data_IF_751701860911
#
_entry.id   IF_751701860911
#
_cell.length_a   1.000
_cell.length_b   1.000
_cell.length_c   1.000
_cell.angle_alpha   90.00
_cell.angle_beta   90.00
_cell.angle_gamma   90.00
#
_symmetry.space_group_name_H-M   'P 1'
#
loop_
_entity.id
_entity.type
_entity.pdbx_description
1 polymer ?
#
# COMPACT_ATOMS: atom_id res chain seq x y z
N UNK A 1 54.40 52.59 -41.23
CA UNK A 1 53.87 53.81 -40.77
C UNK A 1 53.88 53.52 -39.36
N UNK A 2 54.37 54.41 -38.15
CA UNK A 2 53.77 54.36 -36.88
C UNK A 2 52.97 54.35 -36.10
N UNK A 3 51.68 53.48 -36.12
CA UNK A 3 50.71 52.98 -35.54
C UNK A 3 50.79 54.28 -34.33
N UNK A 4 50.52 55.29 -33.98
CA UNK A 4 49.89 56.71 -33.09
C UNK A 4 49.41 55.70 -32.39
N UNK A 5 49.42 56.56 -31.13
CA UNK A 5 49.34 55.60 -29.70
C UNK A 5 47.81 55.68 -29.80
N UNK A 6 47.39 56.78 -29.96
CA UNK A 6 45.85 56.96 -30.07
C UNK A 6 44.87 55.64 -31.08
N UNK A 7 45.47 55.57 -32.16
CA UNK A 7 45.02 54.36 -32.88
C UNK A 7 45.14 52.75 -32.21
N UNK A 8 45.94 52.34 -31.18
CA UNK A 8 46.51 51.95 -30.71
C UNK A 8 45.65 51.76 -29.07
N UNK A 9 45.39 52.94 -28.79
CA UNK A 9 44.68 53.01 -26.85
C UNK A 9 43.05 52.52 -27.83
N UNK A 10 42.73 53.36 -29.14
CA UNK A 10 41.26 52.85 -29.80
C UNK A 10 40.91 51.61 -29.45
N UNK A 11 41.96 51.01 -30.39
CA UNK A 11 41.71 49.20 -30.68
C UNK A 11 42.03 48.24 -29.25
N UNK A 12 42.42 49.19 -28.73
CA UNK A 12 42.39 48.70 -27.19
C UNK A 12 41.56 48.58 -26.42
N UNK A 13 40.78 49.84 -26.68
CA UNK A 13 39.65 50.06 -25.85
C UNK A 13 38.06 49.11 -26.68
N UNK A 14 37.85 49.04 -28.27
CA UNK A 14 37.38 48.26 -28.93
C UNK A 14 37.52 47.07 -28.90
N UNK A 15 38.88 46.16 -28.52
CA UNK A 15 38.33 45.02 -27.88
C UNK A 15 38.43 44.59 -26.28
N UNK A 16 38.31 45.52 -25.52
CA UNK A 16 37.55 45.82 -24.18
C UNK A 16 36.59 45.59 -24.03
N UNK A 17 35.80 46.65 -24.70
CA UNK A 17 34.24 46.86 -25.19
C UNK A 17 33.92 45.72 -25.77
N UNK A 18 34.19 44.54 -27.04
CA UNK A 18 34.35 43.13 -27.12
C UNK A 18 33.68 42.51 -26.10
N UNK A 19 35.18 42.04 -25.33
CA UNK A 19 35.22 41.48 -24.12
C UNK A 19 33.61 42.08 -23.05
N UNK A 20 33.80 43.11 -22.93
CA UNK A 20 32.54 43.21 -21.86
C UNK A 20 31.35 42.76 -22.14
N UNK A 21 30.40 42.92 -23.42
CA UNK A 21 29.62 42.61 -24.49
C UNK A 21 29.99 41.04 -24.21
N UNK A 22 30.71 40.31 -24.61
CA UNK A 22 30.35 38.99 -24.75
C UNK A 22 30.44 38.24 -22.75
N UNK A 23 31.24 39.34 -21.82
CA UNK A 23 30.91 38.26 -20.75
C UNK A 23 29.27 38.80 -20.09
N UNK A 24 28.85 40.13 -20.26
CA UNK A 24 27.54 40.46 -20.21
C UNK A 24 26.40 39.39 -20.75
N UNK A 25 26.99 39.07 -22.12
CA UNK A 25 25.83 38.38 -23.22
C UNK A 25 26.02 36.84 -22.53
N UNK A 26 27.04 36.29 -21.73
CA UNK A 26 27.24 35.20 -21.81
C UNK A 26 26.77 34.73 -19.99
N UNK A 27 27.01 36.08 -19.22
CA UNK A 27 26.74 36.34 -17.93
C UNK A 27 24.73 35.95 -18.27
N UNK A 28 23.89 36.73 -18.85
CA UNK A 28 22.59 37.15 -19.46
C UNK A 28 22.18 35.28 -19.65
N UNK A 29 22.77 34.88 -20.64
CA UNK A 29 22.91 33.28 -20.84
C UNK A 29 23.00 32.03 -19.95
N UNK A 30 23.88 32.78 -18.82
CA UNK A 30 24.18 31.55 -17.69
C UNK A 30 22.90 31.95 -16.94
N UNK A 31 22.69 32.89 -16.54
CA UNK A 31 21.43 33.45 -15.53
C UNK A 31 20.36 32.94 -16.10
N UNK A 32 19.99 32.69 -17.67
CA UNK A 32 18.46 31.95 -18.04
C UNK A 32 18.35 30.67 -18.02
N UNK A 33 19.71 29.63 -18.14
CA UNK A 33 20.21 28.64 -17.91
C UNK A 33 20.33 27.83 -17.33
N UNK A 34 21.39 27.69 -16.34
CA UNK A 34 22.26 26.88 -15.17
C UNK A 34 21.84 27.87 -14.29
N UNK A 35 22.11 28.81 -14.09
CA UNK A 35 21.71 29.43 -13.19
C UNK A 35 19.99 30.25 -12.51
N UNK A 36 19.44 29.49 -13.16
CA UNK A 36 18.08 29.52 -13.38
C UNK A 36 17.21 28.84 -12.03
N UNK A 37 15.99 29.57 -11.78
CA UNK A 37 15.45 28.72 -10.99
C UNK A 37 15.00 27.49 -11.09
N UNK A 38 14.69 27.39 -12.76
CA UNK A 38 14.21 25.84 -13.77
C UNK A 38 15.30 24.95 -13.17
N UNK A 39 16.52 25.29 -13.54
CA UNK A 39 17.81 24.59 -13.33
C UNK A 39 18.12 23.83 -11.62
N UNK A 40 17.27 24.50 -10.99
CA UNK A 40 17.65 24.11 -9.34
C UNK A 40 16.63 23.39 -9.32
N UNK A 41 15.23 23.37 -9.73
CA UNK A 41 13.86 22.17 -9.86
C UNK A 41 14.64 20.89 -10.85
N UNK A 42 15.13 20.94 -11.87
CA UNK A 42 16.29 19.89 -12.25
C UNK A 42 16.30 19.24 -11.56
N UNK A 43 17.65 19.88 -11.25
CA UNK A 43 19.00 19.61 -10.19
C UNK A 43 18.24 18.71 -8.91
N UNK A 44 17.15 19.27 -8.16
CA UNK A 44 16.19 18.66 -7.31
C UNK A 44 15.82 17.01 -7.90
N UNK A 45 14.96 16.86 -8.80
CA UNK A 45 15.02 15.83 -9.61
C UNK A 45 15.97 14.81 -9.86
N UNK A 46 17.01 15.40 -10.20
CA UNK A 46 18.37 14.45 -10.69
C UNK A 46 18.65 13.93 -8.92
N UNK A 47 19.03 14.61 -8.25
CA UNK A 47 18.97 14.52 -6.62
C UNK A 47 18.10 13.16 -5.92
N UNK A 48 16.90 13.38 -6.59
CA UNK A 48 15.87 12.50 -6.16
C UNK A 48 15.83 11.26 -6.63
N UNK A 49 15.87 11.07 -8.31
CA UNK A 49 16.64 9.51 -9.27
C UNK A 49 17.80 9.17 -8.38
N UNK A 50 18.72 9.73 -8.26
CA UNK A 50 19.85 9.23 -7.99
C UNK A 50 20.04 8.41 -6.60
N UNK A 51 18.57 8.62 -5.95
CA UNK A 51 18.68 8.51 -4.58
C UNK A 51 19.50 9.35 -3.52
N UNK A 52 19.92 10.38 -3.69
CA UNK A 52 21.00 11.56 -2.83
C UNK A 52 19.96 12.06 -1.90
N UNK A 53 19.18 12.13 -1.36
CA UNK A 53 18.11 12.57 -0.56
C UNK A 53 19.20 13.52 0.79
N UNK A 54 20.20 13.07 1.17
CA UNK A 54 20.38 14.33 2.14
C UNK A 54 21.13 15.50 1.12
N UNK A 55 21.73 15.23 -0.41
CA UNK A 55 21.63 16.73 -0.48
C UNK A 55 20.64 17.36 -1.36
N UNK A 56 19.36 16.46 -1.89
CA UNK A 56 17.86 16.94 -1.89
C UNK A 56 17.28 17.58 -0.75
N UNK A 57 17.21 17.14 0.45
CA UNK A 57 17.15 17.85 1.67
C UNK A 57 17.69 19.38 1.89
N UNK A 58 18.99 19.10 1.49
CA UNK A 58 19.51 20.50 1.63
C UNK A 58 19.87 21.81 0.80
N UNK A 59 19.37 20.84 -0.12
CA UNK A 59 18.97 21.95 -1.70
C UNK A 59 17.18 22.73 -1.65
N UNK A 60 16.50 21.79 -1.12
CA UNK A 60 15.08 22.48 -0.62
C UNK A 60 15.32 23.48 0.73
N UNK A 61 16.42 22.97 1.49
CA UNK A 61 15.84 23.26 2.82
C UNK A 61 14.80 23.22 3.51
N UNK A 62 14.00 21.69 3.39
CA UNK A 62 13.41 21.27 3.76
C UNK A 62 12.74 20.26 5.47
N UNK A 63 12.09 20.93 5.94
CA UNK A 63 11.93 20.55 7.44
C UNK A 63 11.52 18.67 7.20
N UNK A 64 12.08 17.94 7.51
CA UNK A 64 11.46 16.77 8.08
C UNK A 64 10.63 16.47 9.43
N UNK A 65 9.86 16.08 8.85
CA UNK A 65 8.49 15.75 10.13
C UNK A 65 8.73 14.59 10.64
N UNK A 66 8.49 14.13 11.94
CA UNK A 66 8.26 12.96 12.51
C UNK A 66 7.54 11.80 11.73
N UNK A 67 8.50 10.68 11.68
CA UNK A 67 8.07 9.30 10.77
C UNK A 67 9.44 8.77 10.38
N UNK A 68 8.91 7.43 9.90
CA UNK A 68 10.22 7.20 9.31
C UNK A 68 10.69 7.26 7.85
N UNK A 69 12.47 7.68 8.28
CA UNK A 69 12.91 8.14 7.14
C UNK A 69 12.84 7.44 6.02
N UNK A 70 12.85 6.10 5.65
CA UNK A 70 13.18 5.00 5.34
C UNK A 70 13.16 5.42 3.35
N UNK A 71 12.17 5.89 3.39
CA UNK A 71 12.07 6.73 1.91
C UNK A 71 12.85 7.82 1.36
N UNK A 72 13.42 8.01 2.70
CA UNK A 72 14.23 9.90 2.04
C UNK A 72 15.66 9.74 1.55
N UNK A 73 15.77 8.08 1.27
CA UNK A 73 17.10 8.60 0.67
C UNK A 73 17.52 7.03 0.02
N UNK A 74 18.61 6.36 -0.83
CA UNK A 74 18.96 4.98 -1.42
C UNK A 74 17.77 4.65 -2.16
N UNK A 75 18.20 3.45 -2.22
CA UNK A 75 17.54 2.66 -3.37
C UNK A 75 15.62 2.33 -3.16
N UNK A 76 15.07 2.72 -1.81
CA UNK A 76 13.64 3.02 -1.21
C UNK A 76 13.28 4.90 -2.33
N UNK A 77 14.34 5.63 -2.09
CA UNK A 77 14.22 7.16 -2.75
C UNK A 77 14.07 6.86 -4.21
N UNK A 78 15.02 5.85 -4.78
CA UNK A 78 15.18 5.69 -5.98
C UNK A 78 13.88 4.94 -6.91
N UNK A 79 13.45 4.10 -6.28
CA UNK A 79 12.01 3.37 -6.44
C UNK A 79 11.21 4.27 -6.78
N UNK A 80 10.99 5.36 -5.45
CA UNK A 80 9.86 6.12 -5.37
C UNK A 80 9.69 7.01 -6.85
N UNK A 81 10.97 7.24 -7.20
CA UNK A 81 11.06 8.40 -8.55
C UNK A 81 11.11 6.82 -9.96
N UNK A 82 11.23 6.02 -9.82
CA UNK A 82 11.31 5.37 -10.75
C UNK A 82 9.53 5.21 -11.99
N UNK A 83 8.91 5.28 -11.85
CA UNK A 83 7.87 6.05 -12.05
C UNK A 83 7.56 7.13 -12.71
N UNK A 84 8.40 8.48 -12.22
CA UNK A 84 8.47 9.83 -12.88
C UNK A 84 9.18 9.85 -13.83
N UNK A 85 8.70 10.09 -15.16
CA UNK A 85 8.77 10.34 -16.54
C UNK A 85 8.54 11.58 -17.33
N UNK A 86 9.40 11.42 -18.12
CA UNK A 86 8.87 13.06 -19.02
C UNK A 86 9.05 14.58 -18.41
N UNK A 87 9.86 14.18 -16.96
CA UNK A 87 10.09 15.45 -16.27
C UNK A 87 10.88 17.07 -17.33
N UNK A 88 9.93 17.90 -17.51
CA UNK A 88 9.82 19.71 -17.71
C UNK A 88 9.81 20.04 -16.53
N UNK A 89 10.10 21.43 -16.97
CA UNK A 89 9.62 22.81 -16.22
C UNK A 89 8.98 24.01 -16.99
N UNK A 90 8.22 24.62 -16.52
CA UNK A 90 7.67 25.82 -17.37
C UNK A 90 9.00 26.80 -17.26
N UNK A 91 9.00 28.03 -17.86
CA UNK A 91 9.43 28.86 -17.30
C UNK A 91 8.81 30.01 -16.13
N UNK A 92 10.40 30.36 -15.04
CA UNK A 92 9.34 30.38 -13.68
C UNK A 92 8.96 32.24 -13.89
N UNK A 93 7.69 31.91 -12.80
CA UNK A 93 7.00 33.30 -12.88
C UNK A 93 6.75 33.48 -11.95
N UNK A 94 6.91 35.04 -11.87
CA UNK A 94 6.68 35.93 -10.86
C UNK A 94 5.28 35.69 -9.83
N UNK A 95 5.48 35.93 -8.44
CA UNK A 95 4.71 35.84 -7.28
C UNK A 95 4.17 37.11 -6.91
N UNK A 96 2.83 37.17 -7.15
CA UNK A 96 2.40 38.50 -7.12
C UNK A 96 2.97 39.31 -5.67
N UNK A 97 2.84 40.34 -5.69
CA UNK A 97 3.27 41.05 -4.33
C UNK A 97 4.72 40.74 -3.78
N UNK A 98 5.43 39.48 -4.50
CA UNK A 98 6.98 39.55 -3.83
C UNK A 98 7.65 39.19 -4.71
N UNK A 99 8.64 40.35 -5.14
CA UNK A 99 9.67 40.95 -6.08
C UNK A 99 10.98 39.54 -6.17
N UNK A 100 11.23 39.04 -5.35
CA UNK A 100 12.49 38.14 -5.19
C UNK A 100 12.06 36.40 -5.45
N UNK A 101 10.15 36.44 -5.23
CA UNK A 101 10.18 34.98 -4.93
C UNK A 101 9.19 34.92 -6.74
N UNK A 102 9.59 33.33 -6.80
CA UNK A 102 9.42 32.84 -8.37
C UNK A 102 8.84 31.71 -8.39
N UNK A 103 7.36 30.90 -8.76
CA UNK A 103 7.04 29.93 -8.83
C UNK A 103 7.68 29.16 -10.17
N UNK A 104 8.11 28.16 -10.15
CA UNK A 104 8.27 26.92 -10.89
C UNK A 104 7.53 25.32 -10.82
N UNK A 105 6.69 25.64 -11.85
CA UNK A 105 6.03 24.41 -11.93
C UNK A 105 6.40 22.81 -12.88
N UNK A 106 6.51 22.23 -12.26
CA UNK A 106 7.09 20.95 -13.41
C UNK A 106 6.34 19.91 -13.69
N UNK A 107 6.40 19.63 -15.22
CA UNK A 107 5.18 18.48 -15.67
C UNK A 107 6.08 17.57 -15.80
N UNK A 108 5.13 16.42 -15.25
CA UNK A 108 5.58 14.94 -15.57
C UNK A 108 4.71 14.15 -15.90
N UNK A 109 4.89 12.51 -16.15
CA UNK A 109 4.41 11.72 -15.95
C UNK A 109 4.68 10.68 -14.79
N UNK A 110 3.55 10.57 -14.29
CA UNK A 110 3.65 9.92 -12.86
C UNK A 110 3.03 8.50 -13.09
N UNK A 111 3.48 7.17 -13.44
CA UNK A 111 3.22 5.96 -13.99
C UNK A 111 1.83 5.97 -15.02
N UNK A 112 2.88 6.84 -16.39
CA UNK A 112 2.47 7.43 -17.49
C UNK A 112 0.94 7.96 -17.32
N UNK A 113 0.39 8.97 -15.49
CA UNK A 113 -0.63 9.75 -15.59
C UNK A 113 0.47 11.02 -15.84
N UNK A 114 -0.27 11.95 -16.95
CA UNK A 114 0.25 13.40 -16.59
C UNK A 114 -0.18 13.81 -15.25
N UNK A 115 1.16 14.68 -14.78
CA UNK A 115 0.46 15.29 -12.97
C UNK A 115 1.79 16.66 -13.04
N UNK A 116 1.96 17.30 -12.03
CA UNK A 116 2.66 18.87 -12.03
C UNK A 116 2.73 18.82 -10.54
N UNK A 117 3.99 19.49 -10.19
CA UNK A 117 4.03 19.87 -8.94
C UNK A 117 5.05 21.72 -9.39
N UNK A 118 4.61 22.55 -8.31
CA UNK A 118 5.02 23.58 -8.38
C UNK A 118 6.35 24.04 -7.02
N UNK A 119 6.76 24.69 -7.14
CA UNK A 119 8.13 24.96 -6.31
C UNK A 119 8.43 27.00 -6.25
N UNK A 120 8.68 26.62 -5.03
CA UNK A 120 9.05 28.52 -4.94
C UNK A 120 10.29 28.49 -4.46
N UNK A 121 10.99 29.55 -5.26
CA UNK A 121 12.24 30.06 -4.79
C UNK A 121 12.05 31.50 -5.03
N UNK A 122 13.46 31.71 -4.11
CA UNK A 122 13.71 32.77 -3.66
C UNK A 122 14.94 33.42 -3.90
N UNK A 123 14.99 34.48 -4.69
CA UNK A 123 16.67 35.10 -5.07
C UNK A 123 17.24 35.77 -4.23
N UNK A 124 18.39 35.00 -3.94
CA UNK A 124 19.42 35.01 -3.09
C UNK A 124 20.70 35.84 -3.18
N UNK A 125 20.43 36.77 -4.10
CA UNK A 125 22.02 37.80 -4.48
C UNK A 125 22.12 37.26 -5.37
N UNK A 126 24.07 37.55 -5.81
CA UNK A 126 24.26 37.01 -6.96
C UNK A 126 25.81 35.71 -6.92
N UNK A 127 26.47 35.08 -7.21
CA UNK A 127 27.44 34.82 -6.94
C UNK A 127 28.48 35.03 -8.04
N UNK A 128 29.75 35.16 -7.65
CA UNK A 128 30.96 35.86 -8.74
C UNK A 128 30.48 37.36 -8.71
N UNK A 129 29.36 37.93 -8.28
CA UNK A 129 28.79 39.44 -9.21
C UNK A 129 28.12 39.34 -9.86
N UNK A 130 28.39 38.28 -10.69
CA UNK A 130 27.66 37.99 -12.02
C UNK A 130 26.46 37.19 -12.11
N UNK A 131 26.31 35.87 -11.47
CA UNK A 131 25.44 34.80 -11.46
C UNK A 131 24.52 34.93 -10.90
N UNK A 132 23.21 35.13 -10.94
CA UNK A 132 21.95 34.87 -9.88
C UNK A 132 21.87 33.43 -8.99
N UNK A 133 21.45 33.71 -7.93
CA UNK A 133 21.50 32.51 -6.76
C UNK A 133 19.93 32.58 -6.88
N UNK A 134 19.72 30.94 -6.46
CA UNK A 134 18.66 30.86 -6.75
C UNK A 134 17.98 29.23 -5.13
N UNK A 135 17.41 29.86 -4.18
CA UNK A 135 17.28 28.81 -3.01
C UNK A 135 15.52 28.55 -2.87
N UNK A 136 15.55 27.61 -2.66
CA UNK A 136 14.41 26.76 -2.12
C UNK A 136 13.39 27.96 -0.91
N UNK A 137 12.54 27.71 -1.58
CA UNK A 137 11.74 28.45 0.22
C UNK A 137 11.72 27.28 1.16
N UNK A 138 11.80 27.51 2.33
CA UNK A 138 11.75 26.60 3.29
C UNK A 138 10.54 25.90 2.97
N UNK A 139 10.22 24.80 3.13
CA UNK A 139 8.60 23.99 3.19
C UNK A 139 9.00 23.01 4.20
N UNK A 140 8.26 22.14 4.19
CA UNK A 140 8.21 20.92 5.24
C UNK A 140 7.19 19.89 4.12
N UNK A 141 7.99 18.68 4.64
CA UNK A 141 7.91 17.43 3.70
C UNK A 141 6.78 17.05 3.36
N UNK A 142 5.56 16.92 2.78
CA UNK A 142 4.57 15.93 3.27
C UNK A 142 4.78 14.56 4.03
N UNK A 143 3.91 14.04 4.48
CA UNK A 143 3.63 13.04 4.88
C UNK A 143 3.27 12.02 4.64
N UNK A 144 3.02 10.33 3.87
CA UNK A 144 2.29 9.53 3.75
C UNK A 144 1.92 8.45 4.93
N UNK A 145 0.34 8.53 5.55
CA UNK A 145 -0.05 7.52 6.21
C UNK A 145 -0.41 6.04 5.89
N UNK A 146 0.32 5.16 6.38
CA UNK A 146 0.17 3.88 5.57
C UNK A 146 -0.99 3.04 6.47
N UNK A 147 -1.65 2.44 6.54
CA UNK A 147 -2.85 1.86 7.75
C UNK A 147 -3.12 0.39 7.15
N UNK A 148 -2.44 -0.72 8.00
CA UNK A 148 -3.05 -1.80 7.59
C UNK A 148 -3.55 -2.95 8.80
N UNK A 149 -4.77 -3.58 8.69
CA UNK A 149 -4.96 -4.29 9.91
C UNK A 149 -4.00 -5.24 9.91
N UNK A 150 -3.89 -6.96 11.54
CA UNK A 150 -3.75 -7.72 11.13
C UNK A 150 -2.53 -7.95 10.66
N UNK A 151 -1.33 -6.91 10.51
CA UNK A 151 0.11 -7.23 10.35
C UNK A 151 0.62 -5.96 11.23
N UNK A 152 1.78 -6.51 11.41
CA UNK A 152 2.95 -5.59 11.99
C UNK A 152 4.03 -4.53 11.18
N UNK A 153 4.15 -5.37 9.89
CA UNK A 153 5.30 -4.84 8.69
C UNK A 153 4.42 -4.48 7.60
N UNK A 154 4.45 -3.80 6.61
CA UNK A 154 3.84 -3.77 5.13
C UNK A 154 5.77 -3.79 4.15
N UNK A 155 5.11 -3.82 2.56
CA UNK A 155 5.80 -3.38 1.59
C UNK A 155 5.82 -2.20 1.20
N UNK A 156 6.34 -1.30 1.12
CA UNK A 156 6.63 0.13 0.63
C UNK A 156 7.90 0.26 -0.28
N UNK A 157 7.41 -0.20 -1.95
CA UNK A 157 8.34 0.37 -2.99
C UNK A 157 9.41 -0.56 -2.70
N UNK A 158 9.20 -2.17 -2.59
CA UNK A 158 10.07 -3.28 -2.18
C UNK A 158 10.26 -3.20 -0.99
N UNK A 159 10.60 -2.33 0.23
CA UNK A 159 11.07 -1.94 1.56
C UNK A 159 10.30 -2.33 2.12
N UNK A 160 10.45 -3.53 3.42
CA UNK A 160 10.15 -3.93 4.67
C UNK A 160 9.76 -2.88 5.35
N UNK A 161 8.95 -2.44 6.15
CA UNK A 161 8.77 -1.34 7.14
C UNK A 161 7.41 -1.57 8.14
N UNK A 162 7.64 -1.11 9.55
CA UNK A 162 6.84 -1.79 10.47
C UNK A 162 5.85 -0.97 10.81
N UNK A 163 4.75 -1.21 11.25
CA UNK A 163 4.04 -0.65 11.53
C UNK A 163 3.95 -0.82 13.36
N UNK A 164 3.58 0.32 13.54
CA UNK A 164 3.29 0.31 14.93
C UNK A 164 1.37 0.35 15.18
N UNK A 165 1.06 0.01 16.29
CA UNK A 165 -0.48 -0.10 16.04
C UNK A 165 -1.20 -0.24 15.18
N UNK A 166 -1.01 -0.97 14.02
CA UNK A 166 -1.49 -1.16 12.33
C UNK A 166 -0.73 0.29 11.31
N UNK A 167 0.08 1.23 11.95
CA UNK A 167 0.02 2.21 11.25
C UNK A 167 1.44 2.91 11.20
N UNK A 168 1.95 3.32 9.93
CA UNK A 168 3.51 3.89 10.05
C UNK A 168 3.35 4.87 9.26
N UNK A 169 4.01 6.19 9.59
CA UNK A 169 3.98 7.55 9.12
C UNK A 169 5.54 7.69 7.88
N UNK A 170 5.63 8.25 6.81
CA UNK A 170 6.69 8.03 6.12
C UNK A 170 6.76 9.84 5.22
N UNK A 171 7.69 10.13 5.90
CA UNK A 171 8.10 11.85 5.41
C UNK A 171 9.01 11.45 3.61
N UNK A 172 8.07 12.30 2.88
CA UNK A 172 8.96 11.66 1.60
C UNK A 172 8.84 13.11 0.72
N UNK A 173 9.59 12.81 -0.31
CA UNK A 173 9.81 14.06 -0.99
C UNK A 173 8.57 13.92 -2.30
N UNK A 174 8.54 15.26 -3.18
CA UNK A 174 7.32 15.31 -4.30
C UNK A 174 8.74 15.94 -5.20
N UNK A 175 8.24 15.32 -6.62
CA UNK A 175 7.21 14.00 -7.19
C UNK A 175 7.77 12.99 -5.84
N UNK A 176 6.72 12.06 -5.84
CA UNK A 176 6.96 10.67 -5.82
C UNK A 176 5.77 9.88 -5.78
N UNK A 177 6.45 8.49 -6.08
CA UNK A 177 5.21 7.35 -6.36
C UNK A 177 5.56 6.27 -4.75
N UNK A 178 4.49 5.91 -4.33
CA UNK A 178 4.57 5.32 -3.01
C UNK A 178 3.76 4.14 -2.97
N UNK A 179 4.31 2.72 -3.61
CA UNK A 179 3.34 1.81 -3.81
C UNK A 179 3.41 0.58 -2.19
N UNK A 180 2.31 0.78 -1.24
CA UNK A 180 2.31 -0.34 -0.20
C UNK A 180 1.33 -1.43 -0.63
N UNK A 181 2.25 -2.89 -0.40
CA UNK A 181 1.57 -3.87 -0.04
C UNK A 181 1.45 -5.00 0.97
N UNK A 182 1.06 -6.21 1.27
CA UNK A 182 1.63 -6.83 2.04
C UNK A 182 1.11 -8.47 1.72
N UNK A 183 1.75 -9.36 1.82
CA UNK A 183 1.54 -10.74 1.69
C UNK A 183 1.78 -11.84 2.83
N UNK A 184 1.14 -12.48 3.26
CA UNK A 184 1.48 -13.28 4.22
C UNK A 184 0.48 -14.69 4.27
N UNK A 185 1.32 -15.73 4.97
CA UNK A 185 0.39 -16.97 4.63
C UNK A 185 -0.90 -16.57 4.75
N UNK A 186 -1.37 -16.40 6.01
CA UNK A 186 -2.75 -16.38 6.10
C UNK A 186 -3.50 -14.97 5.67
N UNK A 187 -3.02 -13.70 5.24
CA UNK A 187 -3.69 -12.30 4.68
C UNK A 187 -2.42 -11.88 3.60
N UNK A 188 -3.29 -11.48 2.94
CA UNK A 188 -2.75 -10.26 1.87
C UNK A 188 -3.91 -8.73 1.70
N UNK A 189 -2.46 -8.16 0.83
CA UNK A 189 -3.60 -7.28 0.46
C UNK A 189 -2.39 -6.37 -0.86
N UNK A 190 -3.58 -6.48 -1.71
CA UNK A 190 -3.36 -5.70 -2.75
C UNK A 190 -2.67 -4.29 -3.03
N UNK A 191 -2.01 -4.40 -4.27
CA UNK A 191 -0.73 -2.98 -3.66
C UNK A 191 -1.88 -1.68 -4.18
N UNK A 192 -1.25 -0.98 -2.89
CA UNK A 192 -2.26 0.63 -3.82
C UNK A 192 -1.04 1.30 -3.60
N UNK A 193 -1.20 2.24 -5.08
CA UNK A 193 -0.36 3.19 -5.19
C UNK A 193 -1.05 4.45 -4.78
N UNK A 194 -0.23 5.55 -4.71
CA UNK A 194 -0.24 6.93 -4.47
C UNK A 194 0.85 8.36 -4.76
N UNK A 195 0.41 8.69 -5.60
CA UNK A 195 1.54 9.61 -5.77
C UNK A 195 1.17 11.34 -5.09
N UNK A 196 2.57 11.54 -4.80
CA UNK A 196 2.74 12.46 -3.69
C UNK A 196 3.11 13.87 -4.76
N UNK A 197 2.81 15.33 -4.79
CA UNK A 197 2.59 16.38 -5.71
C UNK A 197 2.92 17.46 -5.08
N UNK A 198 2.54 17.70 -4.09
CA UNK A 198 2.66 18.87 -3.43
C UNK A 198 2.89 18.69 -1.97
N UNK A 199 3.42 19.68 -1.03
CA UNK A 199 3.38 19.43 0.14
C UNK A 199 2.03 19.56 0.91
N UNK A 200 1.82 19.16 2.02
CA UNK A 200 0.39 18.91 2.70
C UNK A 200 0.82 18.78 3.85
N UNK A 201 -0.34 19.39 4.58
CA UNK A 201 -0.14 19.66 6.11
C UNK A 201 -0.79 18.30 6.65
N UNK A 202 -1.68 17.74 6.35
CA UNK A 202 -2.49 16.44 7.01
C UNK A 202 -1.73 15.24 6.08
N UNK A 203 -1.05 14.36 6.45
CA UNK A 203 -1.06 13.06 6.02
C UNK A 203 -2.01 12.52 5.10
N UNK A 204 -1.32 12.35 3.72
CA UNK A 204 -1.78 11.43 2.79
C UNK A 204 -2.22 9.74 2.97
N UNK A 205 -3.02 9.45 2.84
CA UNK A 205 -3.31 7.97 4.02
C UNK A 205 -3.40 6.56 3.08
N UNK A 206 -2.56 5.88 2.39
CA UNK A 206 -3.03 4.55 2.43
C UNK A 206 -3.43 3.45 3.01
N UNK A 207 -4.65 3.08 2.82
CA UNK A 207 -5.25 2.11 3.67
C UNK A 207 -5.29 0.66 3.09
N UNK A 208 -4.42 -0.48 3.12
CA UNK A 208 -4.38 -1.32 2.99
C UNK A 208 -5.82 -2.36 3.25
N UNK A 209 -6.14 -2.96 2.35
CA UNK A 209 -7.67 -3.47 2.29
C UNK A 209 -7.02 -5.13 2.75
N UNK A 210 -6.62 -5.70 4.02
CA UNK A 210 -6.69 -7.32 3.96
C UNK A 210 -7.88 -8.18 3.97
N UNK A 211 -7.32 -9.08 2.86
CA UNK A 211 -8.17 -10.39 2.92
C UNK A 211 -7.57 -11.47 2.80
N UNK A 212 -8.27 -12.38 3.29
CA UNK A 212 -7.67 -13.73 3.45
C UNK A 212 -7.21 -14.13 2.13
N UNK A 213 -5.83 -15.07 2.44
CA UNK A 213 -5.77 -15.79 1.30
C UNK A 213 -5.89 -16.93 0.84
N UNK A 214 -6.26 -17.87 -0.10
CA UNK A 214 -6.41 -19.05 -0.96
C UNK A 214 -5.87 -19.93 0.09
N UNK A 215 -4.51 -19.73 0.47
CA UNK A 215 -4.03 -20.78 1.20
C UNK A 215 -4.93 -21.03 2.40
N UNK A 216 -5.19 -20.01 2.87
CA UNK A 216 -6.02 -19.78 4.55
C UNK A 216 -7.28 -20.31 4.58
N UNK A 217 -7.61 -19.98 3.48
CA UNK A 217 -9.22 -21.19 2.94
C UNK A 217 -8.92 -22.37 2.81
N UNK A 218 -7.74 -22.71 2.59
CA UNK A 218 -7.75 -24.85 1.93
C UNK A 218 -7.62 -24.88 3.74
N UNK A 219 -6.32 -24.00 4.25
CA UNK A 219 -6.12 -24.89 5.43
C UNK A 219 -7.33 -25.17 6.37
N UNK A 220 -8.62 -23.92 6.50
CA UNK A 220 -9.90 -23.82 7.76
C UNK A 220 -10.25 -25.00 6.88
N UNK A 221 -10.72 -25.03 5.03
CA UNK A 221 -11.51 -25.95 4.74
C UNK A 221 -10.93 -27.49 5.25
N UNK A 222 -9.93 -27.64 5.05
CA UNK A 222 -8.96 -29.01 5.83
C UNK A 222 -9.40 -29.15 7.27
N UNK A 223 -9.52 -28.54 7.79
CA UNK A 223 -9.81 -28.67 9.22
C UNK A 223 -11.11 -28.89 9.50
N UNK A 224 -12.29 -28.20 8.91
CA UNK A 224 -13.70 -28.23 8.86
C UNK A 224 -13.89 -29.99 7.99
N UNK A 225 -13.05 -30.16 7.40
CA UNK A 225 -13.54 -31.26 6.28
C UNK A 225 -13.39 -32.58 7.58
N UNK A 226 -12.03 -32.58 7.80
CA UNK A 226 -11.60 -33.57 8.74
C UNK A 226 -12.35 -34.11 10.35
N UNK A 227 -12.69 -32.20 10.68
CA UNK A 227 -13.96 -32.42 11.84
C UNK A 227 -15.60 -33.57 11.41
N UNK A 228 -15.66 -32.66 10.37
CA UNK A 228 -17.43 -33.42 9.77
C UNK A 228 -17.13 -34.97 9.19
N UNK A 229 -15.67 -35.54 8.19
CA UNK A 229 -15.44 -37.09 8.55
C UNK A 229 -15.14 -37.45 9.08
N UNK A 230 -14.66 -37.16 11.14
CA UNK A 230 -14.92 -38.01 12.21
C UNK A 230 -16.53 -37.82 12.68
N UNK A 231 -17.44 -36.89 12.50
CA UNK A 231 -18.82 -36.73 12.82
C UNK A 231 -19.23 -38.46 11.99
N UNK A 232 -19.32 -38.16 10.74
CA UNK A 232 -20.18 -39.15 9.86
C UNK A 232 -19.27 -40.56 10.24
N UNK A 233 -18.07 -41.01 10.63
CA UNK A 233 -17.71 -41.55 10.83
C UNK A 233 -18.16 -43.01 11.85
N UNK A 234 -18.55 -42.32 13.16
CA UNK A 234 -19.60 -42.76 14.06
C UNK A 234 -20.81 -43.52 13.97
N UNK A 235 -21.04 -44.65 14.14
CA UNK A 235 -22.54 -45.20 14.09
C UNK A 235 -23.39 -44.60 15.03
N UNK A 236 -23.77 -43.70 15.42
CA UNK A 236 -24.79 -43.08 16.53
C UNK A 236 -25.40 -42.05 15.77
N UNK A 237 -26.72 -42.03 16.32
CA UNK A 237 -27.59 -41.19 15.63
C UNK A 237 -27.45 -39.55 15.92
N UNK A 238 -26.65 -39.43 17.13
CA UNK A 238 -26.30 -37.88 17.57
C UNK A 238 -24.88 -38.14 18.01
N UNK A 239 -24.10 -37.94 17.05
CA UNK A 239 -22.45 -38.45 17.36
C UNK A 239 -22.42 -36.89 18.49
N UNK A 240 -21.45 -37.31 18.95
CA UNK A 240 -21.11 -36.37 20.45
C UNK A 240 -20.53 -35.19 19.58
N UNK A 241 -20.36 -33.49 20.09
CA UNK A 241 -19.81 -32.79 19.78
C UNK A 241 -20.00 -32.58 17.77
N UNK A 242 -21.01 -33.19 17.56
CA UNK A 242 -20.96 -33.12 15.74
C UNK A 242 -22.22 -32.44 15.25
N UNK A 243 -22.96 -31.56 14.53
CA UNK A 243 -23.84 -31.56 14.37
C UNK A 243 -24.85 -31.74 13.67
N UNK A 244 -24.29 -33.21 13.13
CA UNK A 244 -25.61 -34.44 12.97
C UNK A 244 -26.43 -34.50 13.94
N UNK A 245 -27.61 -34.58 14.04
CA UNK A 245 -28.80 -35.23 14.99
C UNK A 245 -30.22 -35.95 14.18
N UNK A 246 -30.52 -37.35 14.08
CA UNK A 246 -31.51 -38.00 14.27
C UNK A 246 -32.33 -38.31 15.53
N UNK A 247 -33.55 -37.84 15.29
CA UNK A 247 -34.28 -38.28 16.25
C UNK A 247 -35.80 -39.35 16.08
N UNK A 248 -36.20 -40.31 16.28
CA UNK A 248 -36.93 -41.36 15.50
C UNK A 248 -37.73 -42.27 17.02
N UNK A 249 -38.99 -42.31 17.23
CA UNK A 249 -39.81 -43.43 17.95
C UNK A 249 -39.88 -44.58 17.64
N UNK A 250 -39.01 -45.03 16.22
CA UNK A 250 -38.49 -46.60 16.17
C UNK A 250 -37.40 -46.75 16.94
N UNK A 251 -37.26 -48.12 16.88
CA UNK A 251 -36.13 -49.04 17.46
C UNK A 251 -35.12 -49.04 16.42
N UNK A 252 -34.01 -48.20 16.25
CA UNK A 252 -32.84 -48.52 15.55
C UNK A 252 -31.80 -49.53 15.69
N UNK A 253 -31.73 -50.43 14.35
CA UNK A 253 -30.31 -51.03 14.78
C UNK A 253 -29.06 -50.19 14.68
N UNK A 254 -28.31 -50.21 15.43
CA UNK A 254 -27.23 -49.39 15.65
C UNK A 254 -26.23 -49.53 14.46
N UNK A 255 -25.97 -50.88 14.05
CA UNK A 255 -25.02 -51.60 13.29
C UNK A 255 -25.37 -51.47 11.36
N UNK A 256 -26.40 -50.81 11.46
CA UNK A 256 -27.07 -49.98 9.84
C UNK A 256 -26.91 -48.33 10.16
N UNK A 257 -26.64 -47.58 10.69
CA UNK A 257 -26.84 -46.01 11.33
C UNK A 257 -25.32 -45.65 9.92
N UNK A 258 -25.44 -45.45 8.88
CA UNK A 258 -24.46 -44.66 8.17
C UNK A 258 -24.92 -43.64 7.53
N UNK A 259 -23.96 -42.79 8.38
CA UNK A 259 -23.70 -41.27 7.92
C UNK A 259 -22.62 -41.13 6.69
N UNK A 260 -23.57 -39.83 5.49
CA UNK A 260 -22.26 -39.79 4.94
C UNK A 260 -22.29 -38.20 4.69
N UNK A 261 -21.77 -37.53 4.26
CA UNK A 261 -21.73 -36.18 3.62
C UNK A 261 -21.93 -35.83 2.39
N UNK A 262 -22.88 -35.00 1.57
CA UNK A 262 -22.99 -34.73 0.64
C UNK A 262 -22.75 -33.62 -0.42
N UNK A 263 -22.51 -32.76 0.79
CA UNK A 263 -21.67 -31.17 0.58
C UNK A 263 -21.24 -30.80 1.73
N UNK A 264 -20.00 -30.97 1.83
CA UNK A 264 -19.10 -29.38 3.03
C UNK A 264 -19.57 -27.97 2.61
N UNK A 265 -19.40 -27.63 4.16
CA UNK A 265 -19.35 -25.78 4.06
C UNK A 265 -18.38 -25.62 2.61
N UNK A 266 -18.82 -24.42 2.50
CA UNK A 266 -18.18 -23.48 1.91
C UNK A 266 -17.54 -22.41 3.11
N UNK A 267 -16.34 -22.13 2.68
CA UNK A 267 -15.63 -21.10 3.85
C UNK A 267 -15.38 -20.36 3.32
N UNK A 268 -16.41 -19.15 4.26
CA UNK A 268 -16.22 -17.97 4.11
C UNK A 268 -15.91 -17.14 5.66
N UNK A 269 -14.09 -16.48 5.23
CA UNK A 269 -13.67 -15.45 6.91
C UNK A 269 -14.21 -13.97 6.38
N UNK A 270 -14.48 -13.51 7.55
CA UNK A 270 -15.07 -11.80 7.43
C UNK A 270 -14.44 -11.25 8.88
N UNK A 271 -14.36 -9.86 8.47
CA UNK A 271 -13.67 -9.41 9.10
C UNK A 271 -14.57 -8.47 10.06
N UNK A 272 -14.79 -8.74 12.03
CA UNK A 272 -15.50 -8.10 12.59
C UNK A 272 -15.31 -7.89 13.59
N UNK A 273 -15.46 -6.62 14.70
CA UNK A 273 -15.17 -5.96 15.63
C UNK A 273 -13.37 -6.24 16.34
N UNK A 274 -12.58 -6.40 15.20
CA UNK A 274 -11.14 -6.40 15.38
C UNK A 274 -10.90 -7.62 15.21
N UNK A 275 -11.63 -8.87 15.13
CA UNK A 275 -11.15 -9.96 15.00
C UNK A 275 -11.88 -10.64 13.49
N UNK A 276 -11.03 -11.94 12.62
CA UNK A 276 -11.28 -12.76 12.07
C UNK A 276 -12.34 -13.57 12.48
N UNK A 277 -13.27 -13.85 11.89
CA UNK A 277 -14.49 -14.72 11.96
C UNK A 277 -14.85 -15.54 10.87
N UNK A 278 -15.24 -16.69 10.96
CA UNK A 278 -16.06 -17.49 10.38
C UNK A 278 -17.56 -17.37 10.27
N UNK A 279 -18.57 -16.72 8.66
CA UNK A 279 -19.93 -17.27 8.63
C UNK A 279 -20.10 -18.63 9.11
N UNK A 280 -21.16 -18.84 9.69
CA UNK A 280 -22.06 -19.75 9.85
C UNK A 280 -21.84 -20.92 9.03
N UNK A 281 -21.44 -21.81 8.87
CA UNK A 281 -21.43 -23.04 8.27
C UNK A 281 -22.50 -23.99 8.17
N UNK A 282 -22.74 -24.43 6.60
CA UNK A 282 -23.64 -25.38 6.14
C UNK A 282 -23.25 -26.65 5.53
N UNK A 283 -23.84 -28.06 6.19
CA UNK A 283 -23.20 -29.38 5.38
C UNK A 283 -24.99 -29.76 5.29
N UNK A 284 -24.89 -30.48 3.98
CA UNK A 284 -25.92 -31.60 3.76
C UNK A 284 -25.44 -32.57 4.12
N UNK A 285 -25.74 -33.90 4.40
CA UNK A 285 -25.53 -34.90 5.17
C UNK A 285 -26.87 -36.40 4.70
N UNK A 286 -26.52 -37.46 4.43
CA UNK A 286 -27.38 -38.55 4.04
C UNK A 286 -27.28 -39.22 5.23
N UNK A 287 -28.18 -39.70 6.30
CA UNK A 287 -28.05 -40.85 7.09
C UNK A 287 -29.07 -42.22 6.30
N UNK A 288 -28.04 -43.57 6.49
CA UNK A 288 -29.00 -44.18 6.12
C UNK A 288 -29.19 -45.52 7.62
N UNK A 289 -29.85 -45.90 7.71
CA UNK A 289 -30.68 -46.70 8.86
C UNK A 289 -31.26 -48.00 8.69
N UNK A 290 -31.82 -48.82 9.25
CA UNK A 290 -32.62 -49.69 9.77
C UNK A 290 -33.95 -49.37 10.87
N UNK A 291 -35.13 -48.92 10.45
CA UNK A 291 -36.07 -48.76 11.91
C UNK A 291 -37.12 -50.07 11.74
N UNK A 292 -37.24 -50.21 12.61
CA UNK A 292 -38.07 -51.24 13.18
C UNK A 292 -39.60 -50.60 14.19
N UNK A 293 -40.65 -50.79 13.79
CA UNK A 293 -41.80 -50.30 13.96
C UNK A 293 -41.84 -50.96 15.61
N UNK A 294 -42.63 -50.10 16.41
CA UNK A 294 -42.78 -51.27 18.03
C UNK A 294 -43.58 -51.28 18.36
N UNK A 295 -44.64 -51.88 17.13
CA UNK A 295 -45.96 -51.88 17.31
C UNK A 295 -45.94 -53.52 16.19
N UNK A 296 -45.75 -53.40 15.35
CA UNK A 296 -45.80 -54.43 14.44
C UNK A 296 -44.56 -54.73 14.13
N UNK A 297 -43.57 -54.82 14.37
CA UNK A 297 -42.01 -55.27 14.56
C UNK A 297 -41.86 -55.10 13.24
N UNK A 298 -42.42 -54.97 11.96
CA UNK A 298 -41.73 -54.43 10.68
C UNK A 298 -40.27 -53.86 10.56
N UNK A 299 -39.18 -54.08 9.80
CA UNK A 299 -38.09 -53.55 9.61
C UNK A 299 -37.61 -53.08 8.50
N UNK A 300 -37.18 -51.89 8.08
CA UNK A 300 -37.49 -50.83 7.09
C UNK A 300 -36.37 -50.22 6.72
N UNK A 301 -35.48 -49.93 5.62
CA UNK A 301 -34.34 -49.26 5.27
C UNK A 301 -34.71 -48.13 4.57
N UNK A 302 -34.47 -46.84 5.80
CA UNK A 302 -34.39 -45.64 5.63
C UNK A 302 -33.24 -44.74 5.01
N UNK A 303 -33.50 -43.84 4.39
CA UNK A 303 -32.58 -42.81 4.39
C UNK A 303 -33.09 -41.11 4.33
N UNK A 304 -32.71 -40.29 5.21
CA UNK A 304 -32.87 -39.17 5.82
C UNK A 304 -32.02 -38.45 4.58
N UNK A 305 -32.03 -37.35 4.52
CA UNK A 305 -31.30 -36.47 3.92
C UNK A 305 -31.40 -34.98 4.72
N UNK A 306 -30.70 -34.29 4.88
CA UNK A 306 -31.13 -32.81 5.41
C UNK A 306 -29.53 -32.08 5.79
N UNK A 307 -30.32 -30.71 5.98
CA UNK A 307 -28.91 -29.88 5.97
C UNK A 307 -28.90 -29.13 7.68
N UNK A 308 -27.47 -29.28 8.04
CA UNK A 308 -27.09 -28.89 9.23
C UNK A 308 -26.06 -27.58 9.63
N UNK A 309 -26.61 -26.80 10.17
CA UNK A 309 -26.10 -25.56 10.40
C UNK A 309 -25.10 -25.32 11.88
N UNK A 310 -23.64 -25.11 11.73
CA UNK A 310 -23.01 -24.54 13.07
C UNK A 310 -22.13 -23.75 12.87
N UNK A 311 -21.66 -23.26 14.18
CA UNK A 311 -20.26 -22.29 13.91
C UNK A 311 -19.51 -22.80 14.65
N UNK A 312 -18.28 -22.10 14.50
CA UNK A 312 -17.00 -22.46 14.54
C UNK A 312 -16.16 -21.18 15.42
N UNK A 313 -15.59 -20.89 16.09
CA UNK A 313 -14.70 -20.19 16.43
C UNK A 313 -13.06 -20.32 15.69
N UNK A 314 -12.87 -19.38 15.08
CA UNK A 314 -11.53 -18.95 14.24
C UNK A 314 -10.77 -18.72 15.19
N UNK A 315 -9.26 -19.06 15.50
CA UNK A 315 -8.29 -18.63 15.77
C UNK A 315 -7.38 -18.48 14.84
N UNK A 316 -6.48 -16.97 14.65
CA UNK A 316 -5.94 -17.13 13.36
C UNK A 316 -4.76 -15.53 13.67
N UNK A 317 -3.40 -15.89 13.39
CA UNK A 317 -2.65 -15.00 13.21
C UNK A 317 -2.34 -14.67 11.78
N UNK A 318 -1.12 -14.28 11.40
CA UNK A 318 -0.59 -13.82 10.06
C UNK A 318 0.18 -15.23 9.37
N UNK A 319 -0.03 -16.39 10.31
CA UNK A 319 0.78 -18.03 9.66
C UNK A 319 0.36 -18.89 10.52
N UNK A 320 -0.43 -18.80 11.79
CA UNK A 320 -1.01 -20.30 12.46
C UNK A 320 -3.13 -19.91 12.07
N UNK A 321 -2.90 -20.95 12.36
CA UNK A 321 -4.75 -21.35 12.05
C UNK A 321 -5.45 -22.16 12.93
N UNK A 322 -6.45 -22.43 14.02
CA UNK A 322 -7.37 -22.85 14.59
C UNK A 322 -8.39 -22.62 14.31
N UNK A 323 -9.09 -23.83 14.07
CA UNK A 323 -10.32 -24.23 13.64
C UNK A 323 -11.62 -24.61 15.08
N UNK A 324 -12.29 -24.54 15.99
CA UNK A 324 -12.76 -25.17 16.81
C UNK A 324 -14.66 -25.00 16.72
N UNK A 325 -14.74 -26.02 16.14
CA UNK A 325 -16.39 -26.06 15.93
C UNK A 325 -17.08 -25.78 17.40
N UNK A 326 -18.36 -25.23 17.44
CA UNK A 326 -19.05 -24.64 18.63
C UNK A 326 -20.29 -25.71 18.91
N UNK A 327 -20.04 -26.88 19.75
CA UNK A 327 -20.75 -28.05 19.89
C UNK A 327 -22.38 -27.50 20.04
N UNK A 328 -23.03 -27.92 19.75
CA UNK A 328 -24.50 -26.68 19.71
C UNK A 328 -24.97 -26.62 21.09
N UNK A 329 -25.43 -25.36 21.00
CA UNK A 329 -26.31 -24.39 22.01
C UNK A 329 -27.83 -24.82 20.58
N UNK A 330 -28.59 -25.15 21.37
CA UNK A 330 -30.23 -24.58 21.17
C UNK A 330 -30.15 -24.43 19.62
N UNK A 331 -31.03 -25.26 18.63
CA UNK A 331 -31.51 -25.46 17.01
C UNK A 331 -32.70 -24.32 17.47
N UNK A 332 -33.10 -23.33 17.30
CA UNK A 332 -34.41 -22.32 17.09
C UNK A 332 -35.26 -23.81 16.05
N UNK A 333 -35.99 -24.20 16.70
CA UNK A 333 -36.83 -24.88 15.58
C UNK A 333 -37.82 -23.81 15.33
N UNK A 334 -37.69 -23.66 13.90
CA UNK A 334 -38.54 -23.09 13.34
C UNK A 334 -40.33 -23.50 13.07
#
# INVERSE_FOLDING_TARGET
>A
MPISAARLALRWALAAMVVIVLVLAGTILANRTLFSPQHQVQALQQLLAQGEGAKALGLMQAKVPAGDAVALNGEVLKRTQAGITDFTTDEAQPVEGEDQLRTVTAHYKADGVQKESSYTLRHDGKSWLLFDKWVFEPSTLPTVSIKANTVNEVTVNEQKIPLAAGVSTLPVFYPSILDASFSTKNFAADTRGMVVTKPAKEPVEIALQTKPTKEFIAAINAKVKSYLDKCVSEQVLMPAGCPFAYTTSARVNPATIDWSITKYPTIEVNYYNGAWVLSPLTTSATLTLTEQDLRTGAKEKKTVKDEYSFTAKLTTSTTEVSVRPVAGGEQVAG
#
